data_IF_139091179122
#
_entry.id   IF_139091179122
#
_cell.length_a   1.000
_cell.length_b   1.000
_cell.length_c   1.000
_cell.angle_alpha   90.00
_cell.angle_beta   90.00
_cell.angle_gamma   90.00
#
_symmetry.space_group_name_H-M   'P 1'
#
loop_
_entity.id
_entity.type
_entity.pdbx_description
1 polymer ?
#
# COMPACT_ATOMS: atom_id res chain seq x y z
N UNK A 1 -22.59 -24.73 -3.62
CA UNK A 1 -23.78 -23.93 -2.65
C UNK A 1 -23.22 -24.22 -1.10
N UNK A 2 -22.71 -23.08 -0.61
CA UNK A 2 -22.17 -23.23 0.90
C UNK A 2 -23.00 -22.14 1.71
N UNK A 3 -23.58 -22.81 2.13
CA UNK A 3 -24.59 -21.98 3.31
C UNK A 3 -23.63 -20.89 4.51
N UNK A 4 -24.05 -19.42 4.04
CA UNK A 4 -23.46 -18.56 4.20
C UNK A 4 -24.37 -18.28 5.88
N UNK A 5 -24.01 -18.64 7.11
CA UNK A 5 -24.18 -18.48 8.29
C UNK A 5 -23.83 -19.76 9.50
N UNK A 6 -22.94 -19.35 9.53
CA UNK A 6 -22.49 -19.65 11.15
C UNK A 6 -21.09 -18.96 11.38
N UNK A 7 -21.18 -18.07 12.65
CA UNK A 7 -19.79 -17.80 12.74
C UNK A 7 -18.58 -18.80 12.91
N UNK A 8 -17.25 -18.59 12.53
CA UNK A 8 -16.69 -19.09 12.36
C UNK A 8 -16.27 -19.62 13.58
N UNK A 9 -16.40 -21.62 13.58
CA UNK A 9 -15.63 -22.16 14.92
C UNK A 9 -13.71 -21.80 15.49
N UNK A 10 -14.02 -21.81 16.94
CA UNK A 10 -13.02 -21.37 17.30
C UNK A 10 -11.49 -21.75 16.98
N UNK A 11 -11.72 -22.99 16.29
CA UNK A 11 -10.78 -24.26 16.29
C UNK A 11 -9.77 -23.85 15.20
N UNK A 12 -10.00 -22.83 14.80
CA UNK A 12 -9.23 -22.66 13.14
C UNK A 12 -8.21 -22.08 13.33
N UNK A 13 -6.88 -22.19 12.57
CA UNK A 13 -6.03 -21.61 13.18
C UNK A 13 -5.60 -20.26 12.13
N UNK A 14 -4.69 -19.26 13.16
CA UNK A 14 -4.83 -18.07 12.46
C UNK A 14 -3.65 -18.23 11.47
N UNK A 15 -4.18 -17.39 10.59
CA UNK A 15 -2.81 -16.67 9.74
C UNK A 15 -2.87 -15.05 9.56
N UNK A 16 -2.49 -14.42 8.85
CA UNK A 16 -2.20 -13.00 8.32
C UNK A 16 -2.01 -13.53 7.25
N UNK A 17 -1.93 -12.40 6.10
CA UNK A 17 -1.72 -12.51 4.42
C UNK A 17 -0.90 -12.86 3.95
N UNK A 18 0.26 -12.51 4.58
CA UNK A 18 1.77 -13.09 4.48
C UNK A 18 2.20 -14.42 5.14
N UNK A 19 1.57 -14.58 6.23
CA UNK A 19 1.26 -15.86 6.80
C UNK A 19 1.30 -17.39 6.11
N UNK A 20 -0.26 -17.14 4.99
CA UNK A 20 -0.50 -17.64 4.05
C UNK A 20 0.39 -18.29 2.76
N UNK A 21 1.52 -16.65 2.76
CA UNK A 21 2.67 -17.29 1.59
C UNK A 21 3.80 -18.24 2.27
N UNK A 22 3.64 -18.05 3.17
CA UNK A 22 4.55 -19.20 4.13
C UNK A 22 4.30 -20.33 4.08
N UNK A 23 2.73 -20.48 4.07
CA UNK A 23 1.93 -21.99 3.92
C UNK A 23 2.88 -22.53 2.80
N UNK A 24 2.07 -21.51 1.84
CA UNK A 24 2.32 -21.89 0.69
C UNK A 24 3.90 -22.14 0.09
N UNK A 25 4.58 -21.91 0.66
CA UNK A 25 6.41 -21.92 0.02
C UNK A 25 6.52 -23.32 1.36
N UNK A 26 6.06 -23.65 2.46
CA UNK A 26 6.13 -24.85 2.82
C UNK A 26 5.61 -26.23 2.34
N UNK A 27 4.77 -25.96 1.23
CA UNK A 27 4.14 -26.84 0.79
C UNK A 27 2.45 -27.55 1.61
N UNK A 28 1.87 -27.01 2.67
CA UNK A 28 0.85 -26.97 3.29
C UNK A 28 -0.14 -26.32 2.57
N UNK A 29 -0.19 -25.70 1.45
CA UNK A 29 -1.56 -25.17 0.66
C UNK A 29 -1.16 -25.37 -0.86
N UNK A 30 -2.00 -26.08 -1.52
CA UNK A 30 -1.49 -26.23 -3.06
C UNK A 30 -2.13 -25.61 -3.61
N UNK A 31 -3.41 -24.27 -3.14
CA UNK A 31 -4.41 -22.98 -3.86
C UNK A 31 -5.13 -22.96 -2.66
N UNK A 32 -5.43 -21.83 -2.75
CA UNK A 32 -6.01 -20.80 -1.70
C UNK A 32 -7.20 -20.04 -2.18
N UNK A 33 -8.57 -19.98 -1.77
CA UNK A 33 -9.46 -19.24 -2.32
C UNK A 33 -9.62 -18.34 -0.99
N UNK A 34 -9.32 -17.12 -0.97
CA UNK A 34 -9.64 -15.98 0.25
C UNK A 34 -11.21 -15.58 -0.05
N UNK A 35 -11.84 -16.15 1.14
CA UNK A 35 -13.27 -15.00 1.34
C UNK A 35 -13.80 -14.32 2.36
N UNK A 36 -14.09 -13.33 1.87
CA UNK A 36 -14.55 -12.21 3.96
C UNK A 36 -15.94 -12.95 3.62
N UNK A 37 -15.76 -13.17 5.23
CA UNK A 37 -17.33 -13.12 5.81
C UNK A 37 -17.10 -11.98 6.85
N UNK A 38 -18.48 -11.19 7.13
CA UNK A 38 -18.86 -10.30 8.31
C UNK A 38 -18.21 -11.04 9.21
N UNK A 39 -17.74 -10.12 10.56
CA UNK A 39 -17.51 -8.76 10.54
C UNK A 39 -15.79 -8.39 9.30
N UNK A 40 -15.21 -9.45 9.64
CA UNK A 40 -13.55 -8.78 9.03
C UNK A 40 -12.92 -9.98 8.75
N UNK A 41 -13.40 -11.37 8.58
CA UNK A 41 -12.31 -12.46 8.47
C UNK A 41 -12.75 -12.76 7.12
N UNK A 42 -10.81 -13.54 6.65
CA UNK A 42 -11.04 -13.94 5.34
C UNK A 42 -10.59 -15.77 5.43
N UNK A 43 -11.59 -16.40 4.70
CA UNK A 43 -10.69 -17.94 5.03
C UNK A 43 -10.23 -18.24 3.87
N UNK A 44 -9.22 -19.28 4.20
CA UNK A 44 -8.53 -19.67 3.05
C UNK A 44 -9.03 -21.24 3.16
N UNK A 45 -9.55 -21.46 1.74
CA UNK A 45 -9.80 -22.92 1.56
C UNK A 45 -8.84 -23.16 0.57
N UNK A 46 -8.43 -24.46 1.11
CA UNK A 46 -7.23 -25.37 -0.08
C UNK A 46 -8.17 -26.32 -0.98
N UNK A 47 -8.43 -26.03 -1.98
CA UNK A 47 -9.10 -26.39 -3.28
C UNK A 47 -8.27 -27.84 -3.99
N UNK A 48 -7.01 -28.48 -3.35
CA UNK A 48 -6.68 -29.34 -3.83
C UNK A 48 -5.66 -30.46 -2.67
N UNK A 49 -6.08 -31.58 -2.99
CA UNK A 49 -5.09 -32.46 -2.21
C UNK A 49 -5.45 -32.80 -0.04
N UNK A 50 -5.07 -31.33 -0.08
CA UNK A 50 -5.47 -31.29 1.75
C UNK A 50 -6.07 -30.31 2.38
N UNK A 51 -7.52 -30.03 2.18
CA UNK A 51 -8.41 -29.32 2.66
C UNK A 51 -7.93 -29.03 4.35
N UNK A 52 -7.58 -27.64 4.88
CA UNK A 52 -7.55 -27.20 6.23
C UNK A 52 -7.61 -25.55 5.40
N UNK A 53 -8.61 -25.19 6.81
CA UNK A 53 -9.34 -24.32 6.78
C UNK A 53 -8.50 -23.42 7.62
N UNK A 54 -8.03 -21.48 7.36
CA UNK A 54 -7.51 -20.81 8.45
C UNK A 54 -8.29 -19.37 7.92
N UNK A 55 -8.64 -18.99 9.15
CA UNK A 55 -9.06 -17.87 9.31
C UNK A 55 -7.99 -16.80 9.20
N UNK A 56 -7.84 -15.88 8.49
CA UNK A 56 -7.12 -14.55 8.66
C UNK A 56 -7.71 -13.57 8.88
N UNK A 57 -6.56 -13.04 10.21
CA UNK A 57 -7.62 -11.71 10.75
C UNK A 57 -6.90 -10.54 9.76
N UNK A 58 -7.61 -9.69 9.84
CA UNK A 58 -7.44 -8.55 8.86
C UNK A 58 -6.79 -7.59 9.98
N UNK A 59 -5.77 -7.06 9.30
CA UNK A 59 -4.98 -6.25 10.07
C UNK A 59 -5.14 -4.67 9.29
N UNK A 60 -5.69 -4.31 8.69
CA UNK A 60 -6.11 -2.90 8.06
C UNK A 60 -6.86 -3.16 6.68
N UNK A 61 -7.25 -2.09 6.37
CA UNK A 61 -8.89 -1.05 5.79
C UNK A 61 -7.86 -1.62 4.46
N UNK A 62 -7.14 -2.68 4.17
CA UNK A 62 -6.46 -2.19 2.61
C UNK A 62 -6.70 -3.69 1.93
N UNK A 63 -7.65 -4.34 2.06
CA UNK A 63 -7.46 -6.03 1.93
C UNK A 63 -8.62 -6.28 0.61
N UNK A 64 -8.92 -7.15 -0.67
CA UNK A 64 -9.72 -7.09 -1.21
C UNK A 64 -10.85 -7.86 -0.76
N UNK A 65 -12.20 -7.81 -0.92
CA UNK A 65 -13.30 -8.41 -0.69
C UNK A 65 -13.73 -9.16 -2.36
N UNK A 66 -13.69 -10.81 -1.72
CA UNK A 66 -13.88 -11.42 -3.01
C UNK A 66 -12.65 -12.57 -3.06
N UNK A 67 -13.22 -13.65 -4.32
CA UNK A 67 -13.03 -14.70 -4.10
C UNK A 67 -11.68 -14.97 -4.94
N UNK A 68 -10.26 -15.01 -4.95
CA UNK A 68 -9.14 -15.17 -5.43
C UNK A 68 -8.83 -16.50 -5.97
N UNK A 69 -8.04 -16.58 -7.12
CA UNK A 69 -7.37 -18.04 -7.01
C UNK A 69 -5.88 -17.46 -7.59
N UNK A 70 -4.93 -18.28 -6.39
CA UNK A 70 -3.80 -18.16 -6.24
C UNK A 70 -2.91 -18.92 -7.38
N UNK A 71 -2.04 -18.47 -8.06
CA UNK A 71 -1.10 -19.32 -8.86
C UNK A 71 0.09 -19.63 -7.86
N UNK A 72 -0.04 -21.26 -7.28
CA UNK A 72 0.77 -21.18 -6.37
C UNK A 72 2.22 -22.05 -6.90
N UNK A 73 2.65 -21.77 -8.56
CA UNK A 73 3.71 -21.77 -8.39
C UNK A 73 4.82 -20.29 -8.36
N UNK A 74 3.89 -19.33 -8.17
CA UNK A 74 4.54 -17.39 -8.32
C UNK A 74 4.71 -18.13 -6.91
N UNK A 75 5.79 -16.46 -6.52
CA UNK A 75 5.79 -15.62 -5.10
C UNK A 75 4.24 -15.02 -5.12
N UNK A 76 3.78 -15.91 -3.88
CA UNK A 76 2.67 -14.82 -3.38
C UNK A 76 2.71 -13.63 -2.49
N UNK A 77 2.05 -12.40 -3.42
CA UNK A 77 2.40 -11.07 -3.53
C UNK A 77 1.15 -10.27 -2.65
N UNK A 78 0.52 -10.78 -1.48
CA UNK A 78 -0.88 -10.13 -1.33
C UNK A 78 -1.19 -8.92 -1.37
N UNK A 79 -0.73 -7.90 -1.48
CA UNK A 79 -0.41 -6.44 -1.75
C UNK A 79 0.41 -5.70 -2.41
N UNK A 80 0.72 -4.94 -3.22
CA UNK A 80 1.61 -4.53 -4.07
C UNK A 80 1.20 -3.24 -4.00
N UNK A 81 1.69 -1.69 -3.91
CA UNK A 81 1.92 -0.93 -4.32
C UNK A 81 2.93 -0.09 -5.15
N UNK A 82 2.67 0.61 -6.62
CA UNK A 82 4.03 1.72 -6.84
C UNK A 82 3.41 2.53 -6.59
N UNK A 83 4.48 3.74 -6.00
CA UNK A 83 4.93 5.15 -6.14
C UNK A 83 5.03 5.39 -7.71
N UNK A 84 4.64 6.11 -8.18
CA UNK A 84 4.44 7.06 -9.32
C UNK A 84 4.77 7.71 -10.07
N UNK A 85 4.68 8.83 -8.75
CA UNK A 85 4.96 10.07 -8.83
C UNK A 85 5.55 10.84 -7.09
N UNK A 86 6.31 11.75 -7.04
CA UNK A 86 6.93 12.35 -6.10
C UNK A 86 5.80 13.78 -5.48
N UNK A 87 5.36 13.95 -6.83
CA UNK A 87 4.05 15.04 -6.66
C UNK A 87 2.88 15.52 -5.96
N UNK A 88 2.47 15.51 -5.21
CA UNK A 88 1.03 16.15 -4.93
C UNK A 88 0.29 17.28 -4.47
N UNK A 89 -0.71 17.43 -4.94
CA UNK A 89 -1.37 19.16 -4.44
C UNK A 89 -2.07 19.03 -3.18
N UNK A 90 -1.58 18.24 -2.06
CA UNK A 90 -2.18 18.57 -0.37
C UNK A 90 -1.18 18.76 0.49
N UNK A 91 0.49 18.73 -0.13
CA UNK A 91 1.04 18.76 0.75
C UNK A 91 1.01 18.69 2.17
N UNK A 92 0.35 17.49 2.74
CA UNK A 92 0.15 17.25 3.83
C UNK A 92 1.53 17.32 4.98
N UNK A 93 1.04 17.65 5.90
CA UNK A 93 2.48 17.47 6.89
C UNK A 93 1.86 16.12 7.58
N UNK A 94 3.14 15.48 8.10
CA UNK A 94 3.27 13.99 8.25
C UNK A 94 2.85 13.11 7.19
N UNK A 95 3.02 13.43 6.20
CA UNK A 95 2.60 12.64 4.92
C UNK A 95 3.90 11.53 4.89
N UNK A 96 3.64 10.21 4.96
CA UNK A 96 4.08 9.00 5.05
C UNK A 96 5.06 8.57 3.37
N UNK A 97 4.74 9.35 2.49
CA UNK A 97 5.30 9.24 0.84
C UNK A 97 6.40 10.83 0.89
N UNK A 98 6.17 11.36 2.15
CA UNK A 98 7.28 12.57 2.08
C UNK A 98 6.88 13.56 0.82
N UNK A 99 5.75 13.11 0.22
CA UNK A 99 5.52 14.13 -1.33
C UNK A 99 5.16 15.77 -1.41
N UNK A 100 5.60 16.41 0.47
CA UNK A 100 5.23 17.36 0.39
C UNK A 100 7.11 18.52 0.59
N UNK A 101 8.26 17.34 0.00
CA UNK A 101 9.57 18.07 0.06
C UNK A 101 9.48 17.94 -1.15
N UNK A 102 9.06 17.22 -1.87
CA UNK A 102 9.58 17.05 -4.01
C UNK A 102 9.63 18.63 -4.43
N UNK A 103 10.44 19.43 -4.26
CA UNK A 103 10.57 20.78 -5.11
C UNK A 103 10.58 20.48 -6.78
N UNK A 104 11.11 18.92 -6.93
CA UNK A 104 11.36 18.67 -8.28
C UNK A 104 9.99 17.71 -8.66
N UNK A 105 10.06 17.51 -10.20
CA UNK A 105 9.33 16.61 -10.60
C UNK A 105 10.02 15.46 -10.72
N UNK A 106 9.94 14.26 -9.91
CA UNK A 106 9.61 12.99 -10.02
C UNK A 106 9.10 12.02 -10.14
N UNK A 107 9.24 11.10 -11.50
CA UNK A 107 8.17 10.08 -11.84
C UNK A 107 8.74 8.95 -11.90
N UNK A 108 7.94 7.70 -11.61
CA UNK A 108 8.85 6.36 -11.78
C UNK A 108 8.62 6.50 -13.20
N UNK A 109 10.15 5.67 -13.86
CA UNK A 109 10.02 6.60 -15.35
C UNK A 109 9.17 5.36 -16.39
N UNK A 110 8.46 5.53 -16.70
CA UNK A 110 7.56 3.96 -18.04
C UNK A 110 8.44 3.32 -18.18
N UNK A 111 8.87 3.46 -18.64
CA UNK A 111 10.03 1.91 -19.03
C UNK A 111 10.30 1.16 -17.99
N UNK A 112 10.43 1.86 -17.32
CA UNK A 112 11.04 1.38 -15.97
C UNK A 112 10.26 0.63 -15.32
N UNK A 113 9.23 1.26 -15.11
CA UNK A 113 7.93 0.86 -14.42
C UNK A 113 7.74 -0.68 -15.25
N UNK A 114 7.48 -0.49 -16.54
CA UNK A 114 6.74 -1.81 -17.68
C UNK A 114 7.75 -2.67 -17.76
N UNK A 115 9.11 -2.39 -17.55
CA UNK A 115 9.93 -3.50 -16.98
C UNK A 115 10.21 -4.49 -16.20
N UNK A 116 9.87 -3.49 -15.13
CA UNK A 116 9.55 -4.17 -13.69
C UNK A 116 8.34 -4.66 -13.34
N UNK A 117 7.31 -3.90 -13.81
CA UNK A 117 5.84 -5.14 -14.05
C UNK A 117 5.63 -6.36 -14.53
N UNK A 118 6.33 -6.12 -15.98
CA UNK A 118 7.04 -7.36 -16.80
C UNK A 118 7.78 -8.43 -15.68
N UNK A 119 8.89 -8.35 -14.77
CA UNK A 119 9.97 -8.74 -14.25
C UNK A 119 8.68 -9.25 -13.14
N UNK A 120 8.12 -8.77 -12.25
CA UNK A 120 7.25 -8.96 -11.28
C UNK A 120 6.03 -10.06 -12.02
N UNK A 121 5.38 -10.09 -12.90
CA UNK A 121 4.21 -10.70 -13.67
C UNK A 121 4.73 -12.53 -13.67
N UNK A 122 6.05 -12.39 -14.18
CA UNK A 122 7.01 -13.31 -14.42
C UNK A 122 7.06 -14.53 -13.31
N UNK A 123 7.17 -13.54 -11.85
CA UNK A 123 7.76 -14.30 -10.74
C UNK A 123 6.77 -14.59 -9.49
N UNK A 124 5.80 -13.34 -9.53
CA UNK A 124 4.84 -12.96 -8.42
C UNK A 124 3.28 -13.53 -9.06
N UNK A 125 2.45 -14.10 -7.80
CA UNK A 125 1.08 -14.01 -8.12
C UNK A 125 1.00 -12.67 -7.27
N UNK A 126 0.21 -11.49 -7.88
CA UNK A 126 -0.20 -10.44 -7.19
C UNK A 126 -2.13 -10.15 -7.68
N UNK A 127 -2.50 -10.34 -6.71
CA UNK A 127 -4.26 -10.14 -6.90
C UNK A 127 -4.13 -9.28 -6.68
N UNK A 128 -4.08 -8.10 -5.80
CA UNK A 128 -3.84 -7.01 -5.49
C UNK A 128 -3.15 -6.01 -5.79
N UNK A 129 -3.13 -4.82 -6.64
CA UNK A 129 -2.09 -4.17 -6.93
C UNK A 129 -2.51 -2.54 -7.29
N UNK A 130 -1.59 -1.81 -6.29
CA UNK A 130 -1.95 0.08 -6.43
C UNK A 130 -1.46 0.41 -7.16
N UNK A 131 -1.86 1.52 -7.97
CA UNK A 131 -1.47 2.94 -8.21
C UNK A 131 -0.86 4.39 -7.11
N UNK A 132 0.01 4.17 -6.56
CA UNK A 132 -0.05 5.55 -6.11
C UNK A 132 1.30 6.60 -5.75
N UNK A 133 1.28 7.30 -4.40
CA UNK A 133 2.27 8.01 -4.73
C UNK A 133 1.96 9.57 -3.87
N UNK A 134 2.71 10.12 -4.23
CA UNK A 134 1.68 11.77 -4.16
C UNK A 134 0.50 11.67 -4.28
N UNK A 135 0.22 12.33 -5.28
CA UNK A 135 -1.47 12.35 -6.34
C UNK A 135 -0.85 11.72 -7.92
N UNK A 136 -1.48 10.29 -7.79
CA UNK A 136 -1.42 9.78 -9.02
C UNK A 136 -2.18 10.78 -10.27
N UNK A 137 -2.73 10.96 -10.14
CA UNK A 137 -4.18 11.90 -11.21
C UNK A 137 -3.49 12.86 -11.59
N UNK A 138 -2.32 13.38 -11.18
CA UNK A 138 -1.35 14.40 -11.70
C UNK A 138 -0.60 14.24 -12.62
N UNK A 139 -0.36 12.72 -12.79
CA UNK A 139 0.11 12.10 -14.23
C UNK A 139 -0.21 12.46 -15.04
N UNK A 140 0.31 13.11 -16.32
CA UNK A 140 0.06 13.33 -17.79
C UNK A 140 -0.50 11.60 -18.32
N UNK A 141 0.64 11.12 -18.26
CA UNK A 141 0.21 9.91 -19.10
C UNK A 141 0.04 8.62 -18.16
N UNK A 142 -0.85 8.96 -17.24
CA UNK A 142 -1.03 7.79 -16.44
C UNK A 142 -2.15 6.82 -16.93
N UNK A 143 -2.51 6.64 -18.33
CA UNK A 143 -2.96 5.69 -18.95
C UNK A 143 -1.95 4.48 -19.37
N UNK A 144 -0.73 5.15 -19.69
CA UNK A 144 -0.20 3.73 -19.99
C UNK A 144 0.49 3.44 -18.81
N UNK A 145 0.47 3.77 -18.01
CA UNK A 145 1.00 3.00 -16.92
C UNK A 145 -0.27 1.69 -16.23
N UNK A 146 -1.25 2.53 -16.52
CA UNK A 146 -2.69 1.71 -16.29
C UNK A 146 -3.03 0.55 -17.30
N UNK A 147 -2.51 1.05 -18.79
CA UNK A 147 -2.52 -0.32 -19.66
C UNK A 147 -1.42 -1.03 -19.63
N UNK A 148 -0.20 -0.56 -19.58
CA UNK A 148 1.00 -1.53 -18.64
C UNK A 148 0.91 -2.32 -17.86
N UNK A 149 0.03 -2.29 -16.73
CA UNK A 149 -0.58 -2.78 -15.36
C UNK A 149 -1.75 -3.96 -16.06
N UNK A 150 -2.57 -4.05 -16.53
CA UNK A 150 -3.86 -4.56 -17.45
C UNK A 150 -3.33 -5.43 -17.81
N UNK A 151 -1.92 -5.06 -18.46
CA UNK A 151 -1.55 -6.50 -19.88
C UNK A 151 -0.74 -7.43 -19.30
N UNK A 152 0.11 -6.89 -17.92
CA UNK A 152 1.27 -7.46 -17.46
C UNK A 152 0.28 -8.77 -16.29
N UNK A 153 -0.60 -8.02 -15.75
CA UNK A 153 -1.58 -8.36 -14.46
C UNK A 153 -3.21 -8.82 -14.61
N UNK A 154 -3.77 -9.12 -16.03
CA UNK A 154 -4.66 -9.75 -16.36
C UNK A 154 -5.77 -9.83 -15.22
N UNK A 155 -5.69 -10.66 -14.54
CA UNK A 155 -6.05 -11.36 -13.51
C UNK A 155 -6.02 -10.54 -11.78
N UNK A 156 -5.72 -9.80 -11.97
CA UNK A 156 -5.46 -8.46 -10.72
C UNK A 156 -6.60 -7.63 -10.34
N UNK A 157 -6.79 -7.31 -9.27
CA UNK A 157 -7.88 -6.00 -8.91
C UNK A 157 -6.66 -4.87 -8.73
N UNK A 158 -6.64 -4.40 -9.97
CA UNK A 158 -6.21 -2.65 -10.30
C UNK A 158 -6.80 -1.18 -9.55
N UNK A 159 -6.07 -1.16 -8.89
CA UNK A 159 -7.01 0.46 -8.41
C UNK A 159 -5.63 1.50 -8.27
N UNK A 160 -6.11 2.44 -8.29
CA UNK A 160 -5.60 4.05 -8.12
C UNK A 160 -6.27 4.44 -6.92
N UNK A 161 -5.17 4.54 -5.69
CA UNK A 161 -5.57 5.37 -4.35
C UNK A 161 -5.05 6.79 -4.80
N UNK A 162 -6.20 8.24 -4.45
CA UNK A 162 -6.58 9.25 -4.85
C UNK A 162 -6.72 10.32 -3.85
N UNK A 163 -6.35 11.23 -3.75
CA UNK A 163 -6.96 12.58 -2.92
C UNK A 163 -8.07 12.62 -3.19
N UNK A 164 -9.08 12.63 -4.60
CA UNK A 164 -10.06 12.75 -5.27
C UNK A 164 -10.05 14.52 -5.68
N UNK A 165 -9.29 14.79 -5.60
CA UNK A 165 -9.67 16.31 -5.28
C UNK A 165 -9.62 16.89 -6.98
N UNK A 166 -9.22 15.97 -8.20
CA UNK A 166 -8.65 16.33 -9.44
C UNK A 166 -9.60 15.84 -9.94
N UNK A 167 -10.48 14.54 -9.65
CA UNK A 167 -11.35 13.91 -10.04
C UNK A 167 -12.63 14.65 -11.02
N UNK A 168 -12.97 15.25 -10.87
CA UNK A 168 -14.09 16.50 -11.04
C UNK A 168 -13.62 16.64 -12.85
N UNK A 169 -12.13 17.51 -12.81
CA UNK A 169 -11.56 17.76 -13.84
C UNK A 169 -10.49 16.89 -14.77
N UNK A 170 -10.75 15.71 -14.49
CA UNK A 170 -10.59 14.18 -15.01
C UNK A 170 -10.94 14.67 -16.81
N UNK A 171 -9.61 14.72 -17.60
CA UNK A 171 -10.12 14.30 -18.75
C UNK A 171 -10.85 13.14 -19.36
N UNK A 172 -11.72 13.07 -20.05
CA UNK A 172 -12.35 12.17 -20.92
C UNK A 172 -11.28 10.69 -21.14
N UNK A 173 -10.52 11.06 -21.94
CA UNK A 173 -9.24 9.87 -22.34
C UNK A 173 -8.84 9.24 -20.78
N UNK A 174 -8.48 10.05 -19.62
CA UNK A 174 -8.53 9.15 -18.68
C UNK A 174 -9.16 8.61 -17.75
N UNK A 175 -10.45 8.88 -18.02
CA UNK A 175 -11.66 8.48 -17.23
C UNK A 175 -11.89 6.61 -18.33
N UNK A 176 -11.85 7.19 -19.56
CA UNK A 176 -11.66 6.14 -20.76
C UNK A 176 -11.03 4.83 -20.41
N UNK A 177 -9.57 5.51 -19.99
CA UNK A 177 -8.80 4.33 -19.88
C UNK A 177 -8.62 3.73 -18.72
N UNK A 178 -9.14 4.11 -17.34
CA UNK A 178 -9.62 3.66 -16.67
C UNK A 178 -10.43 2.26 -16.72
N UNK A 179 -11.77 2.78 -17.04
CA UNK A 179 -12.57 1.82 -17.55
C UNK A 179 -12.33 0.62 -18.28
N UNK A 180 -11.36 1.21 -19.34
CA UNK A 180 -11.12 0.22 -20.11
C UNK A 180 -9.67 -1.05 -19.65
N UNK A 181 -9.45 0.05 -19.09
CA UNK A 181 -8.36 -1.13 -17.92
C UNK A 181 -8.74 -1.55 -16.93
N UNK A 182 -10.40 -1.67 -16.33
CA UNK A 182 -11.04 -1.95 -15.66
C UNK A 182 -10.29 -1.62 -13.75
N UNK A 183 -9.87 -0.56 -13.99
CA UNK A 183 -9.62 -0.11 -12.53
C UNK A 183 -10.63 0.62 -11.67
N UNK A 184 -9.98 0.49 -10.45
CA UNK A 184 -11.06 0.71 -9.46
C UNK A 184 -10.56 2.11 -8.98
N UNK A 185 -10.98 3.31 -8.39
CA UNK A 185 -10.77 4.60 -7.95
C UNK A 185 -11.22 4.10 -5.96
N UNK A 186 -9.74 3.72 -5.33
CA UNK A 186 -9.91 4.03 -3.88
C UNK A 186 -9.62 6.04 -3.54
N UNK A 187 -10.64 6.37 -2.83
CA UNK A 187 -10.88 8.40 -2.49
C UNK A 187 -10.27 8.05 -0.86
N UNK A 188 -9.10 8.71 -0.71
CA UNK A 188 -9.27 9.19 0.90
C UNK A 188 -9.79 10.44 1.02
N UNK A 189 -10.71 10.28 2.28
CA UNK A 189 -11.81 10.80 2.43
C UNK A 189 -11.13 12.61 2.86
N UNK A 190 -10.51 13.19 2.21
CA UNK A 190 -9.70 14.78 2.58
C UNK A 190 -11.24 15.55 2.70
N UNK A 191 -10.82 16.82 3.71
CA UNK A 191 -12.04 16.98 4.27
C UNK A 191 -12.48 18.48 2.38
N UNK A 192 -11.28 18.50 1.82
CA UNK A 192 -11.99 19.02 0.36
C UNK A 192 -12.26 18.07 -0.64
N UNK A 193 -12.44 17.20 -0.69
CA UNK A 193 -13.00 16.00 -0.91
C UNK A 193 -14.07 15.48 -0.68
N UNK A 194 -14.15 15.71 0.35
CA UNK A 194 -15.83 15.15 1.09
C UNK A 194 -16.80 16.34 0.70
N UNK A 195 -16.40 17.11 0.56
CA UNK A 195 -17.64 18.38 0.30
C UNK A 195 -17.86 18.47 -1.26
N UNK A 196 -17.38 17.16 -1.52
CA UNK A 196 -17.86 16.99 -3.57
C UNK A 196 -17.90 15.38 -3.05
N UNK A 197 -18.22 14.73 -2.70
CA UNK A 197 -17.91 13.32 -2.64
C UNK A 197 -19.21 13.09 -3.81
N UNK A 198 -20.36 13.71 -3.20
CA UNK A 198 -21.69 13.01 -4.39
C UNK A 198 -21.74 13.66 -5.55
N UNK A 199 -20.55 14.45 -5.73
CA UNK A 199 -20.43 15.20 -7.59
C UNK A 199 -19.12 14.01 -7.49
N UNK A 200 -18.64 14.10 -7.04
CA UNK A 200 -17.58 12.65 -7.76
C UNK A 200 -17.67 11.80 -7.72
N UNK A 201 -19.02 10.78 -6.72
CA UNK A 201 -19.69 10.05 -7.02
C UNK A 201 -20.95 9.78 -8.61
N UNK A 202 -21.43 10.84 -8.38
CA UNK A 202 -22.11 10.99 -9.96
C UNK A 202 -21.32 10.52 -11.19
N UNK A 203 -20.06 11.39 -10.95
CA UNK A 203 -19.39 11.53 -12.65
C UNK A 203 -18.59 10.22 -12.62
N UNK A 204 -18.50 9.35 -11.86
CA UNK A 204 -17.68 7.94 -11.96
C UNK A 204 -18.94 7.01 -11.77
N UNK A 205 -20.15 7.31 -11.67
CA UNK A 205 -20.77 6.14 -11.66
C UNK A 205 -21.11 6.23 -13.30
N UNK A 206 -21.45 7.73 -13.85
CA UNK A 206 -21.79 8.03 -15.28
C UNK A 206 -21.00 7.57 -16.52
N UNK A 207 -19.44 7.06 -15.66
CA UNK A 207 -18.55 6.81 -16.80
C UNK A 207 -18.36 4.67 -16.64
N UNK A 208 -19.16 4.52 -15.96
CA UNK A 208 -18.96 3.21 -14.73
C UNK A 208 -18.57 3.17 -14.38
N UNK A 209 -17.55 3.70 -13.78
CA UNK A 209 -16.08 3.38 -13.26
C UNK A 209 -16.64 3.14 -11.64
N UNK A 210 -15.58 1.71 -10.99
CA UNK A 210 -16.13 1.00 -9.56
C UNK A 210 -15.26 2.75 -8.39
N UNK A 211 -15.65 2.80 -7.23
CA UNK A 211 -15.09 3.40 -6.64
C UNK A 211 -15.44 3.46 -5.39
N UNK A 212 -14.60 3.60 -4.28
CA UNK A 212 -14.51 3.50 -2.85
C UNK A 212 -13.94 4.48 -1.94
N UNK A 213 -15.43 5.01 -1.56
CA UNK A 213 -14.53 6.29 -0.35
C UNK A 213 -14.20 5.71 0.85
N UNK A 214 -13.20 6.35 1.73
CA UNK A 214 -12.72 5.72 2.69
C UNK A 214 -13.58 6.57 3.46
N UNK A 215 -13.37 5.61 5.13
CA UNK A 215 -14.42 6.05 6.15
C UNK A 215 -14.22 6.92 6.59
N UNK A 216 -15.18 8.15 6.82
CA UNK A 216 -15.44 9.65 7.42
C UNK A 216 -14.40 10.10 7.27
N UNK A 217 -14.54 12.02 7.43
CA UNK A 217 -13.42 12.66 7.12
C UNK A 217 -11.85 12.58 7.59
N UNK A 218 -10.85 12.48 6.78
CA UNK A 218 -9.30 12.28 7.11
C UNK A 218 -9.13 13.81 7.98
N UNK A 219 -8.80 13.35 9.14
CA UNK A 219 -8.87 14.54 10.10
C UNK A 219 -7.88 14.63 11.27
N UNK A 220 -6.99 13.44 10.99
CA UNK A 220 -5.70 13.08 11.93
C UNK A 220 -4.76 12.24 11.42
N UNK A 221 -3.65 12.72 10.87
CA UNK A 221 -2.28 12.14 10.81
C UNK A 221 -1.98 11.23 12.36
N UNK A 222 -1.98 10.04 11.74
CA UNK A 222 -0.76 9.08 12.52
C UNK A 222 0.77 9.13 12.26
N UNK A 223 1.55 9.54 13.35
CA UNK A 223 2.78 9.78 13.03
C UNK A 223 3.85 9.41 14.31
N UNK A 224 4.94 8.46 13.53
CA UNK A 224 5.57 7.60 14.24
C UNK A 224 7.28 7.64 14.10
N UNK A 225 7.31 8.72 13.65
CA UNK A 225 8.96 8.29 12.69
C UNK A 225 9.60 9.01 14.48
N UNK A 226 10.69 8.74 14.75
CA UNK A 226 11.85 8.83 15.93
C UNK A 226 13.02 9.52 15.05
N UNK A 227 13.98 10.46 15.86
CA UNK A 227 15.13 10.80 16.26
C UNK A 227 16.30 9.81 16.29
N UNK A 228 15.85 8.61 17.11
CA UNK A 228 16.85 7.43 17.68
C UNK A 228 16.39 6.50 17.32
N UNK A 229 17.10 4.78 16.91
CA UNK A 229 16.55 3.91 17.03
C UNK A 229 16.96 3.60 18.28
N UNK A 230 16.85 1.78 18.28
CA UNK A 230 16.58 1.12 19.85
C UNK A 230 15.31 1.04 20.30
N UNK A 231 14.09 1.34 19.16
CA UNK A 231 13.15 0.77 19.94
C UNK A 231 12.76 -0.46 19.49
N UNK A 232 11.91 -1.69 20.12
CA UNK A 232 11.27 -2.61 19.95
C UNK A 232 9.98 -3.26 18.34
N UNK A 233 11.20 -3.06 17.44
CA UNK A 233 10.30 -3.49 16.31
C UNK A 233 8.98 -4.39 16.19
N UNK A 234 9.00 -4.99 17.02
CA UNK A 234 7.94 -5.79 16.98
C UNK A 234 6.75 -5.25 17.66
N UNK A 235 6.57 -4.21 18.63
CA UNK A 235 6.04 -3.46 19.22
C UNK A 235 5.27 -2.29 18.52
N UNK A 236 6.37 -1.91 17.93
CA UNK A 236 6.13 -0.59 16.56
C UNK A 236 5.72 -1.32 15.46
N UNK A 237 5.84 -2.33 15.04
CA UNK A 237 4.94 -2.70 13.87
C UNK A 237 3.34 -3.38 14.19
N UNK A 238 3.26 -3.50 15.51
CA UNK A 238 1.70 -3.88 15.97
C UNK A 238 1.09 -2.85 16.29
N UNK A 239 2.04 -1.39 16.26
CA UNK A 239 0.88 -0.20 15.86
C UNK A 239 0.95 0.69 14.66
N UNK A 240 1.47 -0.03 13.74
CA UNK A 240 1.71 0.31 12.49
C UNK A 240 0.63 -0.13 11.25
N UNK A 241 0.47 0.97 11.06
CA UNK A 241 -0.96 0.54 9.92
C UNK A 241 -0.14 0.48 9.05
N UNK A 242 1.18 0.36 8.18
CA UNK A 242 1.68 -0.10 6.95
C UNK A 242 2.59 -1.38 7.62
N UNK A 243 2.63 -1.94 8.54
CA UNK A 243 2.89 -3.02 8.12
C UNK A 243 2.81 -4.29 7.27
N UNK A 244 1.75 -4.08 6.77
CA UNK A 244 1.20 -4.99 5.67
C UNK A 244 1.21 -4.73 4.38
N UNK A 245 1.66 -3.63 3.96
CA UNK A 245 2.11 -2.51 2.74
C UNK A 245 3.43 -3.36 1.99
N UNK A 246 3.25 -3.22 0.94
CA UNK A 246 4.50 -3.17 0.49
C UNK A 246 4.74 -2.05 -1.39
N UNK A 247 5.81 -1.62 -1.12
CA UNK A 247 5.69 -0.57 -2.15
C UNK A 247 6.90 -0.83 -2.73
N UNK A 248 6.35 -0.88 -4.83
CA UNK A 248 7.88 -0.88 -5.68
C UNK A 248 7.99 0.24 -6.16
N UNK A 249 9.55 0.54 -6.21
CA UNK A 249 10.08 1.56 -7.32
C UNK A 249 11.23 1.28 -7.76
N UNK A 250 11.44 1.32 -9.08
CA UNK A 250 12.78 1.31 -9.79
C UNK A 250 13.17 -0.01 -9.33
N UNK A 251 12.75 -1.24 -9.57
CA UNK A 251 13.23 -2.06 -9.56
C UNK A 251 12.99 -2.84 -8.40
N UNK A 252 13.03 -2.17 -7.11
CA UNK A 252 12.96 -2.95 -5.65
C UNK A 252 12.14 -2.14 -5.20
N UNK A 253 11.43 -3.79 -4.00
CA UNK A 253 10.31 -4.19 -3.32
C UNK A 253 10.74 -3.13 -1.53
N UNK A 254 10.02 -2.30 -1.33
CA UNK A 254 10.25 -2.23 0.11
C UNK A 254 9.20 -2.37 0.98
N UNK A 255 9.63 -2.73 2.54
CA UNK A 255 8.75 -3.34 3.48
C UNK A 255 7.18 -2.36 3.87
N UNK A 256 7.59 -1.18 3.43
CA UNK A 256 6.50 0.22 3.41
C UNK A 256 6.94 1.78 2.53
N UNK A 257 5.49 2.51 2.55
CA UNK A 257 6.30 4.02 2.46
C UNK A 257 7.41 4.59 2.79
N UNK A 258 7.01 4.52 3.95
CA UNK A 258 8.42 5.26 4.88
C UNK A 258 9.89 4.60 4.47
N UNK A 259 9.66 3.14 4.35
CA UNK A 259 10.87 2.27 4.18
C UNK A 259 11.40 2.46 2.93
N UNK A 260 10.93 3.11 2.06
CA UNK A 260 11.41 3.38 0.85
C UNK A 260 12.03 4.70 0.16
N UNK A 261 11.22 5.68 1.49
CA UNK A 261 11.33 7.28 1.29
C UNK A 261 11.94 7.82 2.58
N UNK A 262 11.94 7.29 3.31
CA UNK A 262 12.82 7.81 4.53
C UNK A 262 13.90 9.06 4.34
N UNK A 263 14.40 8.48 3.41
CA UNK A 263 15.62 9.27 3.18
C UNK A 263 15.33 10.75 2.80
N UNK A 264 13.88 10.70 2.64
CA UNK A 264 13.96 12.51 1.78
C UNK A 264 13.72 13.12 3.47
N UNK A 265 13.81 12.43 4.08
CA UNK A 265 13.15 12.81 5.51
C UNK A 265 14.68 13.04 5.90
N UNK A 266 15.22 12.29 5.71
CA UNK A 266 16.56 12.53 6.55
C UNK A 266 17.67 13.50 5.99
N UNK A 267 17.94 14.10 4.88
CA UNK A 267 17.87 14.59 3.86
C UNK A 267 17.56 16.02 4.54
N UNK A 268 16.23 16.44 4.05
CA UNK A 268 15.37 17.33 3.92
C UNK A 268 15.33 18.37 6.01
N UNK A 269 15.99 17.05 6.70
CA UNK A 269 16.03 18.13 8.05
C UNK A 269 17.69 17.96 8.51
N UNK A 270 18.59 16.89 7.50
CA UNK A 270 19.62 16.73 8.16
C UNK A 270 20.40 16.10 8.93
N UNK A 271 19.37 15.23 9.11
CA UNK A 271 20.07 13.49 9.48
C UNK A 271 20.59 12.73 9.60
N UNK A 272 22.21 12.61 10.18
CA UNK A 272 23.34 11.68 9.31
C UNK A 272 23.20 10.35 9.72
N UNK A 273 22.40 9.95 10.94
CA UNK A 273 22.57 8.20 11.00
C UNK A 273 21.04 7.75 11.14
N UNK A 274 20.15 8.28 9.96
CA UNK A 274 18.85 7.81 9.52
C UNK A 274 19.03 6.83 8.53
N UNK A 275 18.36 5.42 9.15
CA UNK A 275 18.48 3.94 8.22
C UNK A 275 18.14 4.32 6.92
N UNK A 276 18.47 3.78 5.91
CA UNK A 276 18.52 4.12 4.49
C UNK A 276 17.99 2.75 3.62
N UNK A 277 16.63 2.29 3.44
CA UNK A 277 16.47 1.18 2.79
C UNK A 277 16.84 0.87 1.90
N UNK A 278 18.17 -0.43 1.39
CA UNK A 278 18.08 -1.05 0.07
C UNK A 278 17.07 -1.73 -0.68
N UNK A 279 16.07 -1.56 -0.09
CA UNK A 279 15.18 -2.27 -0.62
C UNK A 279 15.64 -4.00 -1.21
N UNK A 280 14.37 -4.77 -1.29
CA UNK A 280 14.58 -6.06 -2.26
C UNK A 280 14.59 -5.89 -3.63
N UNK A 281 15.63 -6.63 -3.89
CA UNK A 281 15.85 -6.19 -5.85
C UNK A 281 15.07 -7.43 -6.40
N UNK A 282 14.32 -6.96 -7.20
CA UNK A 282 12.80 -7.96 -8.11
C UNK A 282 13.92 -8.28 -8.94
N UNK A 283 15.28 -8.51 -9.35
CA UNK A 283 15.96 -9.18 -10.09
C UNK A 283 17.00 -10.00 -9.75
N UNK A 284 17.10 -10.37 -8.59
CA UNK A 284 17.86 -10.66 -7.74
C UNK A 284 17.92 -12.65 -8.07
N UNK A 285 18.79 -13.30 -8.29
CA UNK A 285 18.29 -14.75 -8.35
C UNK A 285 17.58 -15.08 -6.90
N UNK A 286 17.84 -14.77 -6.16
CA UNK A 286 17.63 -15.21 -4.74
C UNK A 286 16.09 -14.43 -4.37
N UNK A 287 15.89 -13.40 -5.05
CA UNK A 287 14.46 -12.44 -4.81
C UNK A 287 13.35 -13.15 -4.21
N UNK A 288 13.03 -14.67 -4.54
CA UNK A 288 12.30 -15.21 -3.83
C UNK A 288 12.37 -15.09 -1.78
N UNK A 289 13.49 -15.52 -1.33
CA UNK A 289 14.01 -15.65 -0.10
C UNK A 289 14.03 -14.31 0.21
N UNK A 290 14.33 -13.12 -0.28
CA UNK A 290 14.77 -11.77 0.08
C UNK A 290 13.18 -10.76 -0.15
N UNK A 291 12.07 -11.19 -0.32
CA UNK A 291 10.73 -10.59 -0.30
C UNK A 291 10.16 -11.06 0.84
N UNK A 292 10.28 -12.74 1.13
CA UNK A 292 9.77 -12.58 2.98
C UNK A 292 10.75 -12.34 3.77
N UNK A 293 11.73 -12.12 3.93
CA UNK A 293 12.35 -11.06 5.19
C UNK A 293 11.42 -9.60 5.26
N UNK A 294 10.70 -9.22 4.17
CA UNK A 294 10.33 -8.07 4.37
C UNK A 294 8.96 -7.89 5.48
N UNK A 295 8.11 -9.45 5.55
CA UNK A 295 7.14 -9.66 6.23
C UNK A 295 8.11 -9.99 7.78
N UNK A 296 9.42 -9.95 8.27
CA UNK A 296 9.66 -9.65 9.07
C UNK A 296 10.15 -8.09 9.51
N UNK A 297 11.06 -7.59 10.56
CA UNK A 297 11.04 -6.39 10.78
C UNK A 297 12.54 -5.67 9.96
N UNK A 298 12.61 -4.24 9.48
CA UNK A 298 13.97 -4.06 8.59
C UNK A 298 13.92 -2.91 9.60
N UNK A 299 15.62 -2.41 9.25
CA UNK A 299 16.43 -1.57 10.19
C UNK A 299 15.03 -0.58 10.33
N UNK A 300 14.56 0.27 9.53
CA UNK A 300 13.70 1.65 9.80
C UNK A 300 12.69 1.09 11.14
N UNK A 301 12.26 -0.16 11.17
CA UNK A 301 11.20 -0.73 12.07
C UNK A 301 12.04 -0.27 13.65
N UNK A 302 13.18 -0.49 14.09
CA UNK A 302 14.15 0.07 15.06
C UNK A 302 14.03 1.75 15.35
N UNK A 303 13.21 2.38 14.37
CA UNK A 303 13.37 4.06 14.05
C UNK A 303 12.57 4.44 14.30
N UNK A 304 10.88 3.25 14.66
CA UNK A 304 9.72 3.80 14.62
C UNK A 304 9.42 3.50 15.97
N UNK A 305 8.54 4.40 16.90
CA UNK A 305 7.81 4.54 17.30
C UNK A 305 7.22 3.50 18.17
N UNK A 306 7.30 3.21 19.38
CA UNK A 306 6.31 1.69 19.69
C UNK A 306 4.58 2.64 20.45
N UNK A 307 4.72 3.61 20.20
CA UNK A 307 3.59 3.91 20.09
C UNK A 307 3.08 5.39 19.04
N UNK A 308 1.88 5.64 18.70
CA UNK A 308 1.41 6.82 17.16
C UNK A 308 1.40 7.78 18.39
N UNK A 309 1.43 9.01 17.85
CA UNK A 309 0.95 10.08 18.40
C UNK A 309 -0.24 10.62 16.97
N UNK A 310 -1.14 11.25 17.53
CA UNK A 310 -1.70 12.26 15.90
C UNK A 310 -1.99 12.98 15.98
N UNK A 311 -2.02 13.84 14.98
CA UNK A 311 -1.73 15.38 14.28
C UNK A 311 -2.82 15.63 13.88
N UNK A 312 -3.12 16.69 14.11
CA UNK A 312 -4.63 17.12 12.79
C UNK A 312 -3.74 17.76 11.50
N UNK A 313 -4.62 16.35 10.43
CA UNK A 313 -4.28 16.98 9.13
C UNK A 313 -4.35 18.58 8.64
N UNK A 314 -3.48 18.39 7.91
CA UNK A 314 -3.40 20.28 7.52
C UNK A 314 -2.16 20.62 6.34
N UNK A 315 -2.58 20.81 5.22
CA UNK A 315 -1.83 21.35 4.21
C UNK A 315 -0.41 21.79 4.61
N UNK A 316 1.04 22.24 4.23
CA UNK A 316 2.02 22.77 4.98
C UNK A 316 2.74 23.09 3.15
N UNK A 317 3.14 24.31 3.27
CA UNK A 317 4.52 24.35 2.83
C UNK A 317 5.60 24.90 3.11
N UNK A 318 5.38 24.73 4.37
CA UNK A 318 6.73 24.29 5.39
C UNK A 318 7.04 23.66 6.59
N UNK A 319 7.21 22.55 5.64
CA UNK A 319 7.43 21.34 6.49
C UNK A 319 8.70 21.51 7.69
N UNK A 320 7.88 20.88 9.39
CA UNK A 320 9.03 21.11 10.21
C UNK A 320 9.29 19.54 10.99
N UNK A 321 10.37 19.40 11.49
CA UNK A 321 11.07 18.04 11.96
C UNK A 321 9.72 17.45 12.67
N UNK A 322 8.86 18.39 13.55
CA UNK A 322 7.96 17.83 14.45
C UNK A 322 6.51 17.26 13.67
N UNK A 323 6.32 17.53 12.54
CA UNK A 323 5.53 16.91 11.87
C UNK A 323 5.20 15.77 11.15
N UNK A 324 6.63 14.77 11.54
CA UNK A 324 6.39 13.51 11.90
C UNK A 324 6.72 12.97 13.08
N UNK A 325 7.25 13.45 13.91
CA UNK A 325 7.94 12.56 15.04
C UNK A 325 6.73 12.36 16.27
N UNK A 326 7.09 11.03 16.74
CA UNK A 326 6.02 10.40 17.72
C UNK A 326 6.08 11.69 19.09
N UNK A 327 7.30 11.68 19.27
CA UNK A 327 7.37 12.80 20.17
C UNK A 327 8.40 13.77 20.36
N UNK A 328 7.71 14.88 20.33
CA UNK A 328 7.98 16.36 19.97
C UNK A 328 9.20 16.48 20.39
N UNK A 329 9.13 16.04 22.06
CA UNK A 329 10.06 16.25 22.87
C UNK A 329 11.89 15.79 22.65
N UNK A 330 11.62 14.99 21.47
CA UNK A 330 13.08 14.46 21.27
C UNK A 330 14.17 15.99 20.27
N UNK A 331 13.20 16.52 19.93
CA UNK A 331 13.80 17.92 19.16
C UNK A 331 14.73 18.75 20.25
N UNK A 332 14.14 18.56 21.74
CA UNK A 332 15.18 19.32 22.68
C UNK A 332 16.62 18.74 23.03
N UNK A 333 17.03 17.37 22.49
CA UNK A 333 17.94 16.70 22.33
C UNK A 333 18.58 16.96 20.82
N UNK A 334 18.22 17.21 20.02
CA UNK A 334 18.42 17.30 18.55
C UNK A 334 19.49 18.79 18.10
N UNK A 335 18.62 19.67 18.66
CA UNK A 335 19.00 20.92 18.47
C UNK A 335 20.25 21.78 19.33
#
# INVERSE_FOLDING_TARGET
MLHVGETAPDNIPHANFFGVRRLIAAGELDGVIIAELPPYSFFVESVVGKCKLYNIQNVGVCYPQGIYWLDTSKIFVPYLEADITDKCNLHCAGCYYFANFSVTENFYPLENFRRDIEQLSRTCDLPYFRLMGGEPLLLKNLDEYMKTLRQCLPKSDLRILTNGTLILSLPQKILNAIRENQFTIDISPYLPTVRVAAQIKALLDANEIPSNLGAGPFEKFNVFMTLNGGHNPLVSRKCCGNDVCRTVRNGKIYKCPPDAFSYKFAERFGIENFPQSVGVDIYAPNFASLIEMLDGNVELCYWCSEHVRQIPWQPTNNPRLEDWLADPDELKNFM
#
